data_IF_110417847664
#
_entry.id   IF_110417847664
#
_cell.length_a   1.000
_cell.length_b   1.000
_cell.length_c   1.000
_cell.angle_alpha   90.00
_cell.angle_beta   90.00
_cell.angle_gamma   90.00
#
_symmetry.space_group_name_H-M   'P 1'
#
loop_
_entity.id
_entity.type
_entity.pdbx_description
1 polymer ?
#
# COMPACT_ATOMS: atom_id res chain seq x y z
N UNK A 1 -11.63 -1.52 -14.04
CA UNK A 1 -10.45 -0.81 -14.50
C UNK A 1 -9.84 -1.43 -15.28
N UNK A 2 -9.28 -0.61 -16.17
CA UNK A 2 -8.84 -0.91 -17.58
C UNK A 2 -7.04 -0.95 -17.12
N UNK A 3 -6.66 -1.62 -17.98
CA UNK A 3 -5.54 -1.68 -17.60
C UNK A 3 -4.25 -0.65 -18.36
N UNK A 4 -3.76 -0.64 -18.20
CA UNK A 4 -2.45 0.62 -18.38
C UNK A 4 -1.09 -0.09 -19.47
N UNK A 5 -1.09 -1.54 -19.39
CA UNK A 5 0.21 -1.88 -20.14
C UNK A 5 -0.33 -3.16 -20.28
N UNK A 6 0.53 -3.95 -21.47
CA UNK A 6 0.34 -5.38 -21.51
C UNK A 6 0.24 -5.93 -20.14
N UNK A 7 -0.36 -7.06 -19.90
CA UNK A 7 0.07 -7.92 -18.67
C UNK A 7 0.10 -9.36 -19.13
N UNK A 8 0.82 -10.24 -18.37
CA UNK A 8 0.77 -11.18 -18.62
C UNK A 8 0.31 -12.02 -17.60
N UNK A 9 -0.91 -13.16 -17.24
CA UNK A 9 -1.03 -13.47 -15.82
C UNK A 9 -1.48 -14.79 -16.22
N UNK A 10 -1.03 -15.71 -15.83
CA UNK A 10 -1.08 -17.26 -15.97
C UNK A 10 -1.10 -18.41 -16.71
N UNK A 11 0.31 -17.37 -17.91
CA UNK A 11 0.32 -17.73 -19.21
C UNK A 11 -0.50 -16.95 -19.92
N UNK A 12 -1.91 -15.94 -19.51
CA UNK A 12 -3.05 -15.23 -20.13
C UNK A 12 -2.40 -13.80 -20.44
N UNK A 13 -2.37 -13.51 -21.77
CA UNK A 13 -2.17 -12.31 -22.24
C UNK A 13 -3.40 -11.68 -21.94
N UNK A 14 -3.33 -10.12 -21.65
CA UNK A 14 -4.29 -9.63 -21.41
C UNK A 14 -3.63 -8.01 -21.65
N UNK A 15 -4.55 -7.45 -22.94
CA UNK A 15 -3.51 -6.03 -23.67
C UNK A 15 -4.23 -4.90 -22.96
N UNK A 16 -3.14 -4.05 -22.85
CA UNK A 16 -3.34 -2.35 -22.64
C UNK A 16 -4.94 -2.14 -22.78
N UNK A 17 -5.82 -1.58 -22.46
CA UNK A 17 -7.52 -1.15 -22.00
C UNK A 17 -8.06 -2.36 -22.06
N UNK A 18 -8.04 -3.30 -21.90
CA UNK A 18 -8.62 -4.43 -21.41
C UNK A 18 -9.15 -4.30 -19.88
N UNK A 19 -10.31 -5.28 -19.44
CA UNK A 19 -10.64 -4.87 -18.21
C UNK A 19 -9.36 -6.14 -17.69
N UNK A 20 -9.21 -5.59 -16.51
CA UNK A 20 -8.27 -6.09 -15.27
C UNK A 20 -9.35 -7.26 -14.44
N UNK A 21 -8.49 -8.46 -14.17
CA UNK A 21 -9.36 -9.50 -13.61
C UNK A 21 -9.22 -9.45 -12.14
N UNK A 22 -10.16 -8.12 -11.84
CA UNK A 22 -10.11 -7.74 -10.48
C UNK A 22 -10.02 -8.91 -9.32
N UNK A 23 -10.99 -9.44 -9.34
CA UNK A 23 -10.88 -10.64 -8.01
C UNK A 23 -9.86 -11.56 -8.11
N UNK A 24 -9.16 -11.80 -9.42
CA UNK A 24 -7.63 -12.25 -9.35
C UNK A 24 -6.68 -11.15 -8.35
N UNK A 25 -6.51 -9.69 -9.01
CA UNK A 25 -5.52 -8.79 -8.54
C UNK A 25 -5.38 -8.82 -7.31
N UNK A 26 -6.94 -8.49 -6.88
CA UNK A 26 -6.75 -7.54 -5.73
C UNK A 26 -6.96 -8.72 -4.54
N UNK A 27 -6.76 -9.68 -4.53
CA UNK A 27 -6.68 -10.89 -3.12
C UNK A 27 -5.22 -11.32 -3.10
N UNK A 28 -4.91 -11.77 -4.47
CA UNK A 28 -3.21 -11.96 -5.05
C UNK A 28 -2.37 -10.48 -4.36
N UNK A 29 -2.71 -9.59 -4.98
CA UNK A 29 -1.65 -8.38 -4.40
C UNK A 29 -1.96 -8.43 -2.45
N UNK A 30 -3.00 -7.80 -2.16
CA UNK A 30 -3.41 -7.86 -0.93
C UNK A 30 -2.78 -8.93 -0.13
N UNK A 31 -2.50 -10.27 -0.56
CA UNK A 31 -2.22 -11.46 0.14
C UNK A 31 -0.85 -11.03 0.37
N UNK A 32 0.14 -10.70 -0.99
CA UNK A 32 1.41 -11.14 -0.44
C UNK A 32 2.08 -9.77 -0.39
N UNK A 33 1.68 -8.45 -0.51
CA UNK A 33 1.89 -7.14 0.12
C UNK A 33 1.42 -7.42 1.27
N UNK A 34 0.24 -8.28 1.84
CA UNK A 34 0.59 -8.40 3.32
C UNK A 34 1.31 -9.07 3.96
N UNK A 35 1.99 -10.07 3.57
CA UNK A 35 2.88 -11.01 4.16
C UNK A 35 4.26 -10.07 3.77
N UNK A 36 4.55 -9.42 2.52
CA UNK A 36 5.53 -8.76 2.96
C UNK A 36 5.86 -7.67 3.42
N UNK A 37 4.77 -7.00 3.92
CA UNK A 37 4.28 -6.10 4.52
C UNK A 37 4.69 -6.36 6.06
N UNK A 38 3.85 -7.15 6.53
CA UNK A 38 3.99 -8.13 7.84
C UNK A 38 5.60 -8.25 8.45
N UNK A 39 5.96 -9.22 7.48
CA UNK A 39 7.81 -9.79 7.84
C UNK A 39 8.40 -8.60 7.54
N UNK A 40 8.24 -7.37 6.89
CA UNK A 40 9.19 -5.91 6.80
C UNK A 40 8.86 -5.26 8.27
N UNK A 41 7.53 -5.32 8.61
CA UNK A 41 7.38 -4.89 9.66
C UNK A 41 7.88 -5.31 11.09
N UNK A 42 8.17 -6.89 11.70
CA UNK A 42 8.56 -7.92 12.28
C UNK A 42 9.83 -7.78 11.73
N UNK A 43 10.65 -7.37 10.79
CA UNK A 43 12.17 -7.16 10.43
C UNK A 43 12.28 -6.07 11.11
N UNK A 44 11.96 -5.12 10.66
CA UNK A 44 12.20 -3.20 11.72
C UNK A 44 11.81 -3.31 12.86
N UNK A 45 11.21 -4.29 13.33
CA UNK A 45 10.36 -3.68 14.95
C UNK A 45 10.58 -4.63 16.15
N UNK A 46 10.45 -6.11 15.83
CA UNK A 46 10.64 -7.40 16.48
C UNK A 46 11.81 -7.42 17.30
N UNK A 47 12.83 -6.64 16.79
CA UNK A 47 14.16 -7.15 17.78
C UNK A 47 14.98 -5.71 18.02
N UNK A 48 15.62 -5.73 18.82
CA UNK A 48 16.04 -4.76 19.53
C UNK A 48 17.09 -4.09 18.97
N UNK A 49 17.66 -4.30 17.30
CA UNK A 49 18.38 -4.05 16.56
C UNK A 49 18.85 -4.60 15.24
N UNK A 50 17.15 -3.56 14.07
CA UNK A 50 17.10 -4.31 12.95
C UNK A 50 18.32 -4.61 12.01
N UNK A 51 19.13 -5.57 11.69
CA UNK A 51 19.98 -5.37 10.07
C UNK A 51 19.52 -4.36 9.26
N UNK A 52 19.59 -3.37 9.17
CA UNK A 52 19.56 -2.44 7.59
C UNK A 52 19.81 -2.15 6.19
N UNK A 53 20.80 -2.88 6.48
CA UNK A 53 21.15 -3.24 5.10
C UNK A 53 19.93 -4.53 4.75
N UNK A 54 20.17 -5.48 5.42
CA UNK A 54 19.10 -6.90 5.38
C UNK A 54 17.35 -6.48 5.04
N UNK A 55 17.10 -5.01 6.32
CA UNK A 55 15.98 -4.88 5.86
C UNK A 55 15.15 -3.88 4.65
N UNK A 56 16.75 -2.92 3.94
CA UNK A 56 16.22 -2.70 3.05
C UNK A 56 16.49 -3.68 1.83
N UNK A 57 17.36 -4.14 1.51
CA UNK A 57 17.24 -5.39 0.42
C UNK A 57 16.42 -5.76 -0.05
N UNK A 58 15.84 -6.39 1.66
CA UNK A 58 14.32 -7.24 1.57
C UNK A 58 12.87 -6.53 1.17
N UNK A 59 13.21 -4.66 1.76
CA UNK A 59 12.26 -4.17 1.22
C UNK A 59 11.76 -3.69 0.13
N UNK A 60 13.48 -3.10 -0.11
CA UNK A 60 13.87 -2.48 -1.43
C UNK A 60 13.66 -2.83 -2.98
N UNK A 61 13.72 -4.51 -2.72
CA UNK A 61 13.27 -5.70 -4.20
C UNK A 61 11.47 -5.51 -4.04
N UNK A 62 10.80 -6.19 -3.03
CA UNK A 62 9.45 -6.21 -3.02
C UNK A 62 9.04 -4.38 -3.16
N UNK A 63 9.58 -3.51 -2.27
CA UNK A 63 8.70 -2.26 -3.02
C UNK A 63 8.57 -1.85 -4.36
N UNK A 64 9.98 -2.11 -5.28
CA UNK A 64 10.19 -1.83 -6.54
C UNK A 64 9.51 -2.75 -7.50
N UNK A 65 9.10 -3.72 -7.23
CA UNK A 65 7.99 -4.81 -7.87
C UNK A 65 6.99 -4.85 -7.63
N UNK A 66 6.36 -4.06 -6.73
CA UNK A 66 4.97 -3.54 -6.33
C UNK A 66 4.74 -2.26 -6.94
N UNK A 67 6.29 -1.54 -6.80
CA UNK A 67 5.10 0.09 -7.71
C UNK A 67 5.82 -0.35 -8.86
N UNK A 68 6.63 -1.41 -9.79
CA UNK A 68 6.23 -1.10 -11.32
C UNK A 68 4.89 -2.09 -11.83
N UNK A 69 4.31 -3.31 -10.71
CA UNK A 69 3.23 -3.66 -10.88
C UNK A 69 2.23 -2.22 -10.67
N UNK A 70 1.92 -1.82 -9.95
CA UNK A 70 1.30 -0.55 -9.87
C UNK A 70 1.05 0.44 -11.11
N UNK A 71 2.26 0.90 -11.49
CA UNK A 71 2.48 1.06 -12.98
C UNK A 71 1.61 1.00 -13.94
N UNK A 72 1.94 -0.47 -14.16
CA UNK A 72 1.20 -1.18 -15.16
C UNK A 72 0.04 -1.47 -14.84
N UNK A 73 -0.75 -1.56 -13.85
CA UNK A 73 -2.40 -1.99 -13.92
C UNK A 73 -2.56 -0.45 -13.65
N UNK A 74 -2.44 0.36 -12.55
CA UNK A 74 -3.27 1.69 -12.10
C UNK A 74 -2.59 2.67 -13.34
N UNK A 75 -1.20 2.78 -13.46
CA UNK A 75 -0.76 3.83 -14.44
C UNK A 75 0.08 4.68 -13.45
N UNK A 76 0.93 5.63 -14.11
CA UNK A 76 1.63 6.76 -13.79
C UNK A 76 1.14 7.79 -12.95
N UNK A 77 -0.07 7.90 -13.40
CA UNK A 77 -0.82 9.34 -12.52
C UNK A 77 -1.34 8.86 -11.55
N UNK A 78 -1.91 7.27 -11.05
CA UNK A 78 -2.36 7.05 -9.98
C UNK A 78 -0.90 6.77 -8.56
N UNK A 79 0.14 6.30 -9.83
CA UNK A 79 1.19 5.70 -8.06
C UNK A 79 1.73 7.18 -7.90
N UNK A 80 1.75 7.97 -8.84
CA UNK A 80 2.30 9.33 -8.38
C UNK A 80 1.42 9.91 -7.81
N UNK A 81 0.23 10.33 -7.79
CA UNK A 81 -0.67 10.69 -6.49
C UNK A 81 -0.84 9.69 -4.98
N UNK A 82 -0.47 8.30 -5.59
CA UNK A 82 -0.25 7.90 -4.32
C UNK A 82 0.74 8.56 -3.06
N UNK A 83 2.06 8.48 -3.95
CA UNK A 83 3.43 9.29 -3.37
C UNK A 83 3.21 10.92 -2.54
N UNK A 84 1.76 11.44 -3.51
CA UNK A 84 2.06 12.73 -3.21
C UNK A 84 1.09 12.78 -1.97
N UNK A 85 0.09 12.28 -2.01
CA UNK A 85 -1.08 11.73 -0.81
C UNK A 85 -0.71 11.06 0.57
N UNK A 86 0.96 10.29 0.15
CA UNK A 86 2.05 9.88 1.00
C UNK A 86 2.31 10.87 1.40
N UNK A 87 3.25 11.83 1.08
CA UNK A 87 3.86 13.10 1.58
C UNK A 87 2.97 13.79 2.18
N UNK A 88 2.12 14.06 1.20
CA UNK A 88 0.73 15.12 2.41
C UNK A 88 0.17 14.35 3.74
N UNK A 89 0.23 13.55 4.09
CA UNK A 89 -0.14 12.24 5.13
C UNK A 89 0.63 11.97 5.95
N UNK A 90 1.88 12.14 5.60
CA UNK A 90 3.15 11.33 6.57
C UNK A 90 2.63 11.63 8.16
N UNK A 91 2.22 12.37 8.46
CA UNK A 91 1.96 12.99 10.37
C UNK A 91 1.05 11.73 10.46
N UNK A 92 -0.32 11.31 9.61
CA UNK A 92 -0.99 10.71 9.68
C UNK A 92 -0.50 9.59 9.91
N UNK A 93 -0.03 9.05 9.10
CA UNK A 93 1.14 7.04 8.15
C UNK A 93 2.02 7.22 10.14
N UNK A 94 2.59 8.05 10.34
CA UNK A 94 2.98 7.96 11.53
C UNK A 94 2.54 7.89 13.04
N UNK A 95 1.32 8.43 12.99
CA UNK A 95 0.76 8.32 14.31
C UNK A 95 0.17 6.55 14.36
N UNK A 96 -0.42 6.42 13.09
CA UNK A 96 -1.08 5.02 12.87
C UNK A 96 -0.09 4.00 13.05
N UNK A 97 0.95 4.02 12.46
CA UNK A 97 2.44 3.11 12.83
C UNK A 97 2.77 2.92 14.02
N UNK A 98 2.54 4.01 15.18
CA UNK A 98 2.87 4.35 16.12
C UNK A 98 1.73 4.25 16.83
N UNK A 99 0.28 3.86 16.71
CA UNK A 99 -0.63 3.16 17.58
C UNK A 99 -0.60 1.76 16.80
N UNK A 100 0.12 1.05 16.29
CA UNK A 100 0.11 -0.10 15.75
C UNK A 100 1.17 -1.01 16.89
N UNK A 101 2.35 -0.06 17.12
CA UNK A 101 3.41 0.07 17.88
C UNK A 101 2.66 -0.42 19.31
N UNK A 102 2.26 0.61 19.53
CA UNK A 102 1.55 0.13 21.05
C UNK A 102 1.18 -0.81 21.19
N UNK A 103 0.51 -1.19 20.73
CA UNK A 103 -0.23 -2.56 21.41
C UNK A 103 0.75 -3.59 21.27
N UNK A 104 1.97 -4.03 21.14
CA UNK A 104 3.12 -4.10 21.59
C UNK A 104 4.21 -4.06 22.27
N UNK A 105 3.36 -2.56 23.02
CA UNK A 105 4.16 -2.06 24.22
C UNK A 105 5.50 -1.18 23.52
N UNK A 106 5.49 -0.91 22.25
CA UNK A 106 6.54 -0.72 21.92
C UNK A 106 5.91 1.21 20.96
N UNK A 107 6.94 1.83 20.75
CA UNK A 107 6.74 3.11 19.92
C UNK A 107 7.82 3.56 18.80
N UNK A 108 7.62 4.44 17.95
CA UNK A 108 8.22 4.94 16.54
C UNK A 108 9.30 5.41 17.24
N UNK A 109 9.39 6.10 18.28
CA UNK A 109 10.51 7.00 19.18
C UNK A 109 11.45 5.91 20.07
N UNK A 110 11.37 4.40 19.76
CA UNK A 110 11.99 3.62 20.17
C UNK A 110 13.08 3.58 19.39
N UNK A 111 13.24 3.65 18.13
CA UNK A 111 13.65 3.24 16.84
C UNK A 111 14.47 4.51 16.01
N UNK A 112 15.48 4.45 15.77
CA UNK A 112 16.16 5.28 14.32
C UNK A 112 15.50 5.22 13.24
N UNK A 113 15.08 6.52 12.79
CA UNK A 113 14.18 7.07 11.55
C UNK A 113 14.63 6.31 10.14
N UNK A 114 15.96 5.54 9.84
CA UNK A 114 16.37 4.58 8.72
C UNK A 114 15.23 3.87 9.15
N UNK A 115 14.93 3.25 10.30
CA UNK A 115 14.14 1.35 10.71
C UNK A 115 12.62 1.77 9.68
N UNK A 116 12.16 2.81 9.93
CA UNK A 116 10.58 3.50 9.56
C UNK A 116 10.78 3.70 8.25
N UNK A 117 11.68 3.94 7.09
CA UNK A 117 11.29 3.37 5.52
C UNK A 117 10.73 2.51 5.20
N UNK A 118 10.90 1.58 4.82
CA UNK A 118 10.16 0.58 5.00
C UNK A 118 9.05 -0.23 5.16
N UNK A 119 8.96 0.03 6.58
CA UNK A 119 7.38 -0.14 7.18
C UNK A 119 6.30 0.84 6.36
N UNK A 120 6.89 2.17 6.36
CA UNK A 120 5.94 3.53 6.20
C UNK A 120 6.01 3.21 4.33
N UNK A 121 6.79 2.69 3.56
CA UNK A 121 6.49 2.68 2.39
C UNK A 121 5.47 1.27 2.40
N UNK A 122 5.70 -0.18 2.76
CA UNK A 122 5.14 -1.13 2.28
C UNK A 122 3.03 -0.61 2.89
N UNK A 123 2.99 0.39 4.10
CA UNK A 123 1.92 0.93 4.63
C UNK A 123 1.19 1.80 3.18
N UNK A 124 2.24 2.60 2.55
CA UNK A 124 1.71 3.27 1.64
C UNK A 124 1.09 2.79 0.43
N UNK A 125 1.92 1.57 0.29
CA UNK A 125 1.68 0.41 -1.46
C UNK A 125 0.25 -0.13 -0.70
N UNK A 126 0.51 -0.44 0.65
CA UNK A 126 -0.97 -1.46 1.34
C UNK A 126 -2.52 -0.87 0.67
N UNK A 127 -2.21 0.69 1.80
CA UNK A 127 -3.20 1.15 1.71
C UNK A 127 -4.00 1.58 0.74
N UNK A 128 -3.07 2.53 -0.30
CA UNK A 128 -2.81 2.68 -2.01
C UNK A 128 -4.01 1.34 -2.76
N UNK A 129 -3.67 0.39 -2.34
CA UNK A 129 -4.45 -1.19 -2.99
C UNK A 129 -5.55 -1.33 -2.36
N UNK A 130 -5.83 -1.08 -1.17
CA UNK A 130 -6.88 -0.71 -0.77
C UNK A 130 -7.88 0.14 -0.79
N UNK A 131 -7.68 1.08 -1.32
CA UNK A 131 -8.51 2.13 -1.95
C UNK A 131 -8.82 2.03 -3.14
N UNK A 132 -7.72 1.17 -3.60
CA UNK A 132 -8.21 1.20 -5.38
C UNK A 132 -9.06 0.11 -5.64
N UNK A 133 -8.80 -1.01 -4.64
CA UNK A 133 -9.98 -2.18 -4.08
C UNK A 133 -11.39 -1.82 -4.17
N UNK A 134 -11.72 -0.63 -2.69
CA UNK A 134 -12.74 0.23 -2.58
C UNK A 134 -13.69 0.88 -3.86
N UNK A 135 -12.77 1.42 -4.58
CA UNK A 135 -13.51 2.16 -5.66
C UNK A 135 -13.90 1.11 -6.70
N UNK A 136 -13.00 0.07 -7.11
CA UNK A 136 -13.71 -0.77 -7.87
C UNK A 136 -14.72 -1.60 -7.32
N UNK A 137 -14.88 -1.81 -5.96
CA UNK A 137 -15.86 -2.87 -5.56
C UNK A 137 -17.56 -1.72 -5.28
N UNK A 138 -17.00 -0.74 -5.15
CA UNK A 138 -17.86 0.14 -5.25
C UNK A 138 -18.52 0.65 -6.67
N UNK A 139 -17.68 0.19 -7.21
CA UNK A 139 -18.01 0.98 -8.95
C UNK A 139 -17.98 2.14 -8.70
N UNK A 140 -17.27 3.09 -8.36
CA UNK A 140 -16.99 4.74 -7.81
C UNK A 140 -16.13 5.35 -8.77
N UNK A 141 -15.24 4.36 -9.23
CA UNK A 141 -13.90 4.90 -10.20
C UNK A 141 -14.74 6.08 -11.25
N UNK A 142 -15.40 5.64 -11.95
CA UNK A 142 -15.79 6.27 -13.17
C UNK A 142 -17.26 7.64 -12.58
N UNK A 143 -17.45 7.83 -11.07
CA UNK A 143 -18.53 8.40 -10.70
C UNK A 143 -17.50 9.34 -9.68
N UNK A 144 -17.82 10.38 -10.05
CA UNK A 144 -16.97 11.92 -9.45
C UNK A 144 -17.47 12.04 -7.61
N UNK A 145 -19.10 11.78 -7.76
CA UNK A 145 -19.81 12.15 -6.36
C UNK A 145 -19.55 11.02 -5.36
N UNK A 146 -19.70 9.76 -6.23
CA UNK A 146 -19.45 8.41 -5.38
C UNK A 146 -17.89 8.31 -5.25
N UNK A 147 -17.23 8.50 -5.89
CA UNK A 147 -15.52 8.61 -5.68
C UNK A 147 -15.30 9.46 -4.15
N UNK A 148 -15.89 10.55 -4.07
CA UNK A 148 -15.98 11.49 -3.19
C UNK A 148 -16.33 10.97 -1.74
N UNK A 149 -17.50 9.70 -1.66
CA UNK A 149 -18.06 10.27 -1.08
C UNK A 149 -17.10 8.14 -0.35
N UNK A 150 -16.84 7.60 -1.31
CA UNK A 150 -16.35 6.22 -0.79
C UNK A 150 -14.78 6.81 -0.47
N UNK A 151 -14.47 7.54 -0.99
CA UNK A 151 -13.16 8.70 0.07
C UNK A 151 -13.16 9.32 0.78
N UNK A 152 -14.24 9.69 1.96
CA UNK A 152 -14.45 10.39 2.68
C UNK A 152 -14.45 9.37 3.88
N UNK A 153 -15.45 8.23 3.18
CA UNK A 153 -16.02 7.18 4.37
C UNK A 153 -14.40 6.62 4.78
N UNK A 154 -13.80 6.15 4.19
CA UNK A 154 -12.35 5.91 4.13
C UNK A 154 -11.44 6.91 5.10
N UNK A 155 -11.81 8.12 4.72
CA UNK A 155 -10.55 8.74 5.47
C UNK A 155 -11.30 8.84 7.05
N UNK A 156 -12.63 8.78 7.20
CA UNK A 156 -13.38 8.99 8.74
C UNK A 156 -13.04 7.45 9.30
N UNK A 157 -13.08 6.29 8.48
CA UNK A 157 -13.06 4.94 8.84
C UNK A 157 -11.68 4.65 9.73
N UNK A 158 -10.49 5.55 8.92
CA UNK A 158 -9.30 5.41 9.69
C UNK A 158 -9.00 6.26 10.52
N UNK A 159 -9.64 7.41 10.66
CA UNK A 159 -10.19 8.09 11.82
C UNK A 159 -10.11 7.97 12.89
N UNK A 160 -11.71 6.88 12.96
CA UNK A 160 -12.08 6.52 13.96
C UNK A 160 -11.49 5.17 14.52
N UNK A 161 -10.70 4.69 13.45
CA UNK A 161 -9.64 3.64 14.40
C UNK A 161 -8.49 4.05 15.07
N UNK A 162 -8.06 5.25 14.09
CA UNK A 162 -6.66 5.61 14.72
C UNK A 162 -6.93 7.05 16.03
N UNK A 163 -8.03 7.32 15.82
CA UNK A 163 -7.76 8.71 16.55
C UNK A 163 -9.56 8.33 18.02
#
# INVERSE_FOLDING_TARGET
MKLRSDLTINGKLYRKGESAPKWFIYPFFLFHMGMFGLSGFLMAYASDGPDLAFLYMHGGIAITVYVVFYLAIFGLDEVRWMFINAGLGLFGIWVEIDWILSLFGKSLGDFPMAVHVTPFLYYILYTFLLRQMLLDLTRSRDKPGRKRMVEMLYVLGSLAVYG
#
